data_IF_330644788105
#
_entry.id   IF_330644788105
#
_cell.length_a   1.000
_cell.length_b   1.000
_cell.length_c   1.000
_cell.angle_alpha   90.00
_cell.angle_beta   90.00
_cell.angle_gamma   90.00
#
_symmetry.space_group_name_H-M   'P 1'
#
loop_
_entity.id
_entity.type
_entity.pdbx_description
1 polymer ?
#
# COMPACT_ATOMS: atom_id res chain seq x y z
N UNK A 1 38.28 37.33 -23.93
CA UNK A 1 36.78 37.70 -24.70
C UNK A 1 35.59 37.08 -23.89
N UNK A 2 35.24 37.72 -23.44
CA UNK A 2 34.02 37.48 -22.33
C UNK A 2 32.99 37.65 -23.13
N UNK A 3 32.18 35.58 -23.19
CA UNK A 3 30.59 35.90 -23.09
C UNK A 3 29.96 35.98 -22.45
N UNK A 4 28.92 37.25 -22.78
CA UNK A 4 28.07 37.85 -21.97
C UNK A 4 27.23 37.00 -21.12
N UNK A 5 26.69 37.09 -20.06
CA UNK A 5 25.65 36.04 -19.52
C UNK A 5 24.67 36.09 -20.67
N UNK A 6 24.05 36.50 -21.36
CA UNK A 6 23.09 36.36 -22.71
C UNK A 6 23.51 35.33 -23.33
N UNK A 7 24.41 35.08 -23.81
CA UNK A 7 25.70 34.25 -24.77
C UNK A 7 24.73 32.91 -24.20
N UNK A 8 25.52 32.80 -22.65
CA UNK A 8 25.42 31.24 -21.88
C UNK A 8 23.50 30.99 -21.58
N UNK A 9 23.16 31.93 -21.94
CA UNK A 9 21.87 31.08 -21.66
C UNK A 9 21.29 31.01 -22.57
N UNK A 10 21.40 31.60 -24.10
CA UNK A 10 20.84 31.08 -25.21
C UNK A 10 21.40 29.60 -25.57
N UNK A 11 22.99 29.18 -25.34
CA UNK A 11 23.48 27.99 -25.46
C UNK A 11 22.65 27.18 -24.74
N UNK A 12 22.49 27.29 -23.33
CA UNK A 12 21.56 26.37 -22.26
C UNK A 12 20.13 26.30 -22.78
N UNK A 13 19.47 27.03 -23.65
CA UNK A 13 18.30 26.92 -23.77
C UNK A 13 18.50 26.09 -25.12
N UNK A 14 19.02 26.19 -25.77
CA UNK A 14 19.63 25.34 -27.11
C UNK A 14 20.16 24.21 -27.11
N UNK A 15 20.42 23.96 -25.99
CA UNK A 15 21.09 22.40 -25.63
C UNK A 15 19.86 21.68 -24.90
N UNK A 16 19.06 22.12 -24.46
CA UNK A 16 17.63 21.73 -23.69
C UNK A 16 16.89 21.63 -25.06
N UNK A 17 16.98 22.29 -25.90
CA UNK A 17 15.66 22.19 -26.95
C UNK A 17 16.34 20.89 -27.67
N UNK A 18 17.38 20.37 -27.90
CA UNK A 18 18.37 19.47 -28.59
C UNK A 18 18.20 18.18 -27.45
N UNK A 19 17.87 18.06 -26.24
CA UNK A 19 17.89 17.22 -25.27
C UNK A 19 16.58 16.73 -25.63
N UNK A 20 15.64 17.57 -25.78
CA UNK A 20 14.34 17.36 -26.00
C UNK A 20 13.68 16.49 -27.31
N UNK A 21 14.39 17.31 -28.23
CA UNK A 21 14.07 16.59 -30.09
C UNK A 21 14.59 14.95 -29.75
N UNK A 22 15.78 14.79 -28.98
CA UNK A 22 16.14 13.33 -28.97
C UNK A 22 15.92 12.50 -28.19
N UNK A 23 14.58 13.10 -27.02
CA UNK A 23 13.91 12.38 -25.98
C UNK A 23 12.53 12.06 -27.26
N UNK A 24 11.83 13.04 -27.39
CA UNK A 24 10.91 12.82 -28.56
C UNK A 24 11.38 11.66 -29.94
N UNK A 25 12.18 12.04 -30.64
CA UNK A 25 13.01 10.70 -31.03
C UNK A 25 12.50 9.03 -30.51
N UNK A 26 13.37 8.87 -29.53
CA UNK A 26 13.40 8.16 -28.90
C UNK A 26 12.29 7.17 -28.23
N UNK A 27 11.38 7.92 -27.83
CA UNK A 27 10.18 7.92 -26.81
C UNK A 27 8.65 7.80 -28.07
N UNK A 28 8.82 8.54 -29.19
CA UNK A 28 7.48 8.52 -29.74
C UNK A 28 6.56 9.50 -29.25
N UNK A 29 6.61 10.04 -28.38
CA UNK A 29 5.67 10.88 -27.68
C UNK A 29 5.62 12.24 -28.39
N UNK A 30 4.81 12.91 -28.92
CA UNK A 30 4.44 14.08 -28.93
C UNK A 30 3.87 14.88 -27.57
N UNK A 31 5.24 15.93 -27.15
CA UNK A 31 4.77 16.65 -26.16
C UNK A 31 4.09 18.06 -26.72
N UNK A 32 2.53 17.81 -26.59
CA UNK A 32 1.68 18.85 -26.72
C UNK A 32 1.52 19.37 -25.96
N UNK A 33 2.00 21.20 -25.52
CA UNK A 33 2.54 22.20 -25.38
C UNK A 33 1.45 22.22 -23.94
N UNK A 34 1.80 21.72 -22.33
CA UNK A 34 1.06 22.01 -21.61
C UNK A 34 0.57 23.30 -21.13
N UNK A 35 -0.30 24.18 -21.93
CA UNK A 35 -0.69 25.41 -21.56
C UNK A 35 -2.09 25.13 -20.84
N UNK A 36 -3.32 24.37 -20.59
CA UNK A 36 -4.00 24.83 -19.70
C UNK A 36 -4.16 23.73 -18.66
N UNK A 37 -3.91 23.83 -17.51
CA UNK A 37 -4.47 22.55 -16.33
C UNK A 37 -3.90 24.34 -15.24
N UNK A 38 -4.91 24.75 -15.42
CA UNK A 38 -5.24 25.32 -14.04
C UNK A 38 -6.93 25.30 -13.43
N UNK A 39 -7.37 24.16 -14.05
CA UNK A 39 -8.79 23.23 -13.17
C UNK A 39 -8.43 21.72 -13.54
N UNK A 40 -7.65 21.32 -13.53
CA UNK A 40 -7.63 19.97 -12.97
C UNK A 40 -7.64 19.97 -11.39
N UNK A 41 -8.84 19.67 -10.45
CA UNK A 41 -8.89 18.66 -9.33
C UNK A 41 -7.82 17.91 -8.92
N UNK A 42 -7.19 18.07 -7.82
CA UNK A 42 -6.10 17.42 -7.66
C UNK A 42 -6.01 15.65 -7.85
N UNK A 43 -6.21 14.76 -8.75
CA UNK A 43 -5.96 13.30 -9.29
C UNK A 43 -4.77 12.98 -8.09
N UNK A 44 -5.08 12.57 -7.21
CA UNK A 44 -3.91 12.12 -6.06
C UNK A 44 -3.54 10.67 -7.13
N UNK A 45 -2.69 11.02 -8.17
CA UNK A 45 -2.22 9.69 -8.61
C UNK A 45 -2.28 9.05 -7.76
N UNK A 46 -2.68 7.92 -7.23
CA UNK A 46 -3.06 6.86 -6.63
C UNK A 46 -2.22 5.73 -7.36
N UNK A 47 -1.13 5.15 -7.67
CA UNK A 47 -0.81 4.15 -8.52
C UNK A 47 -1.77 2.91 -7.44
N UNK A 48 -2.79 1.97 -8.45
CA UNK A 48 -3.58 1.38 -7.52
C UNK A 48 -3.26 -0.06 -7.80
N UNK A 49 -2.17 -0.62 -7.34
CA UNK A 49 -1.34 -1.42 -7.59
C UNK A 49 0.09 -1.05 -6.77
N UNK A 50 0.54 -1.22 -5.47
CA UNK A 50 2.17 -1.12 -4.80
C UNK A 50 2.14 -2.47 -5.90
N UNK A 51 3.56 -2.07 -6.32
CA UNK A 51 4.19 -3.52 -7.56
C UNK A 51 3.95 -4.49 -6.77
N UNK A 52 3.88 -5.42 -6.34
CA UNK A 52 4.55 -6.55 -5.51
C UNK A 52 6.13 -7.47 -6.39
N UNK A 53 7.26 -6.94 -5.78
CA UNK A 53 8.31 -7.09 -6.65
C UNK A 53 7.86 -8.95 -7.39
N UNK A 54 8.69 -9.55 -7.64
CA UNK A 54 8.52 -10.63 -8.32
C UNK A 54 8.94 -11.64 -7.14
N UNK A 55 10.05 -11.05 -6.51
CA UNK A 55 10.96 -11.99 -5.39
C UNK A 55 9.65 -12.13 -4.49
N UNK A 56 9.14 -10.75 -4.09
CA UNK A 56 8.46 -11.48 -2.90
C UNK A 56 6.85 -12.14 -3.17
N UNK A 57 6.40 -12.02 -4.96
CA UNK A 57 5.52 -12.75 -4.92
C UNK A 57 6.00 -14.16 -4.62
N UNK A 58 6.98 -14.82 -5.71
CA UNK A 58 7.81 -15.98 -5.02
C UNK A 58 8.21 -16.75 -3.58
N UNK A 59 8.26 -15.36 -2.94
CA UNK A 59 8.75 -15.50 -1.54
C UNK A 59 7.25 -16.20 -0.95
N UNK A 60 6.04 -15.59 -1.30
CA UNK A 60 3.99 -15.84 -0.90
C UNK A 60 4.40 -16.96 -1.41
N UNK A 61 4.64 -17.44 -2.44
CA UNK A 61 4.24 -19.02 -3.21
C UNK A 61 5.04 -20.20 -2.61
N UNK A 62 6.03 -19.70 -2.36
CA UNK A 62 6.75 -20.62 -1.81
C UNK A 62 6.41 -20.82 -0.12
N UNK A 63 6.27 -20.25 0.45
CA UNK A 63 5.99 -20.26 1.96
C UNK A 63 4.67 -20.18 2.16
N UNK A 64 3.61 -20.72 1.35
CA UNK A 64 2.26 -20.83 1.62
C UNK A 64 1.68 -19.52 1.96
N UNK A 65 2.05 -18.63 2.28
CA UNK A 65 1.42 -17.67 2.47
C UNK A 65 0.36 -17.44 2.15
N UNK A 66 -0.09 -17.86 0.84
CA UNK A 66 -1.28 -17.84 -0.01
C UNK A 66 -2.30 -18.35 0.85
N UNK A 67 -2.25 -19.56 1.60
CA UNK A 67 -3.35 -20.58 2.12
C UNK A 67 -3.42 -19.51 3.77
N UNK A 68 -2.99 -18.44 4.23
CA UNK A 68 -2.90 -17.79 5.36
C UNK A 68 -4.65 -17.41 5.53
N UNK A 69 -5.04 -17.28 6.58
CA UNK A 69 -6.59 -16.48 6.75
C UNK A 69 -6.44 -15.31 6.77
N UNK A 70 -8.12 -14.77 5.66
CA UNK A 70 -7.91 -13.65 5.42
C UNK A 70 -8.63 -13.29 6.73
N UNK A 71 -8.90 -11.53 7.05
CA UNK A 71 -9.17 -11.09 8.01
C UNK A 71 -10.15 -10.04 7.24
N UNK A 72 -11.79 -10.17 7.34
CA UNK A 72 -13.01 -9.42 7.43
C UNK A 72 -13.16 -8.18 8.16
N UNK A 73 -12.85 -8.02 9.54
CA UNK A 73 -13.45 -7.08 10.82
C UNK A 73 -14.47 -7.83 10.81
N UNK A 74 -15.22 -8.72 10.92
CA UNK A 74 -16.24 -9.46 11.21
C UNK A 74 -16.48 -9.55 12.70
N UNK A 75 -17.67 -9.57 13.43
CA UNK A 75 -18.07 -9.69 14.73
C UNK A 75 -17.24 -11.00 15.19
N UNK A 76 -17.29 -11.70 14.35
CA UNK A 76 -17.32 -13.57 14.78
C UNK A 76 -15.52 -14.05 14.63
N UNK A 77 -14.86 -12.61 14.31
CA UNK A 77 -13.22 -12.95 13.80
C UNK A 77 -12.55 -12.55 14.85
N UNK A 78 -11.58 -13.41 15.32
CA UNK A 78 -10.84 -12.72 16.33
C UNK A 78 -9.49 -12.10 15.74
N UNK A 79 -9.45 -10.68 16.00
CA UNK A 79 -8.32 -10.07 15.43
C UNK A 79 -6.99 -10.45 15.90
N UNK A 80 -7.04 -10.58 17.29
CA UNK A 80 -5.69 -10.95 18.25
C UNK A 80 -5.57 -12.09 17.64
N UNK A 81 -6.14 -12.87 17.48
CA UNK A 81 -5.57 -14.49 17.13
C UNK A 81 -5.32 -14.63 15.61
N UNK A 82 -5.71 -13.61 14.77
CA UNK A 82 -5.76 -13.31 13.24
C UNK A 82 -4.14 -12.57 13.07
N UNK A 83 -4.00 -11.36 14.25
CA UNK A 83 -2.94 -10.68 14.05
C UNK A 83 -1.38 -11.39 14.51
N UNK A 84 -1.46 -12.42 15.30
CA UNK A 84 -0.58 -13.52 15.66
C UNK A 84 0.09 -14.12 15.09
N UNK A 85 -1.44 -15.11 14.14
CA UNK A 85 -1.40 -16.25 12.98
C UNK A 85 -0.34 -15.43 12.22
N UNK A 86 -0.67 -14.12 11.67
CA UNK A 86 -0.08 -13.66 10.45
C UNK A 86 1.46 -12.92 10.48
N UNK A 87 1.88 -12.42 11.63
CA UNK A 87 2.93 -11.93 12.18
C UNK A 87 3.53 -12.85 12.62
N UNK A 88 3.58 -14.66 12.60
CA UNK A 88 4.10 -15.39 13.49
C UNK A 88 4.94 -15.86 11.82
N UNK A 89 4.12 -16.05 10.54
CA UNK A 89 4.22 -16.39 9.54
C UNK A 89 5.24 -15.24 8.70
N UNK A 90 4.93 -14.20 8.99
CA UNK A 90 5.65 -12.85 8.01
C UNK A 90 6.78 -12.89 8.68
N UNK A 91 6.90 -13.21 10.03
CA UNK A 91 8.53 -13.40 10.82
C UNK A 91 9.35 -14.71 10.27
N UNK A 92 8.50 -15.92 10.19
CA UNK A 92 9.05 -17.05 9.91
C UNK A 92 9.97 -16.98 8.52
N UNK A 93 9.19 -16.33 7.82
CA UNK A 93 9.86 -15.56 5.82
C UNK A 93 10.80 -14.14 6.02
N UNK A 94 11.02 -13.78 6.83
CA UNK A 94 11.62 -12.90 7.54
C UNK A 94 11.44 -11.42 6.41
N UNK A 95 10.20 -11.32 6.31
CA UNK A 95 9.96 -9.80 5.64
C UNK A 95 10.14 -8.87 6.71
N UNK A 96 10.26 -7.80 6.07
CA UNK A 96 10.93 -6.66 6.89
C UNK A 96 9.34 -5.55 6.98
N UNK A 97 8.96 -4.69 7.66
CA UNK A 97 7.97 -3.84 7.92
C UNK A 97 7.80 -3.25 6.45
N UNK A 98 8.21 -2.87 5.37
CA UNK A 98 7.92 -2.72 4.02
C UNK A 98 7.31 -3.48 3.07
N UNK A 99 7.86 -4.96 3.21
CA UNK A 99 7.33 -5.97 2.75
C UNK A 99 6.04 -6.26 3.37
N UNK A 100 5.81 -6.43 4.45
CA UNK A 100 4.75 -7.15 5.60
C UNK A 100 3.49 -5.92 4.91
N UNK A 101 4.00 -4.65 4.74
CA UNK A 101 2.72 -3.86 4.51
C UNK A 101 2.53 -4.19 3.09
N UNK A 102 3.54 -4.19 2.18
CA UNK A 102 2.91 -4.82 0.66
C UNK A 102 2.19 -6.22 0.45
N UNK A 103 2.25 -6.70 1.49
CA UNK A 103 1.60 -8.18 1.37
C UNK A 103 0.47 -8.44 1.89
N UNK A 104 0.52 -7.43 3.58
CA UNK A 104 -1.09 -7.57 3.94
C UNK A 104 -2.53 -7.10 3.62
N UNK A 105 -1.87 -6.25 2.71
CA UNK A 105 -3.20 -5.77 1.59
C UNK A 105 -4.49 -6.96 1.10
N UNK A 106 -2.96 -8.16 1.18
CA UNK A 106 -3.78 -9.13 0.04
C UNK A 106 -4.73 -9.83 1.44
N UNK A 107 -4.25 -10.04 2.84
CA UNK A 107 -4.45 -10.55 3.29
C UNK A 107 -5.83 -10.34 4.01
N UNK A 108 -6.31 -8.93 4.21
CA UNK A 108 -7.70 -7.77 4.71
C UNK A 108 -8.61 -8.07 3.30
N UNK A 109 -9.43 -8.23 3.81
CA UNK A 109 -11.07 -8.62 2.99
C UNK A 109 -11.81 -7.32 3.88
N UNK A 110 -12.88 -7.09 3.05
CA UNK A 110 -14.34 -6.70 4.06
C UNK A 110 -13.92 -5.10 4.00
N UNK A 111 -14.57 -5.09 6.00
CA UNK A 111 -14.17 -3.81 6.22
C UNK A 111 -12.73 -3.47 6.66
N UNK A 112 -12.14 -4.81 7.20
CA UNK A 112 -10.48 -4.33 6.93
C UNK A 112 -9.68 -3.97 6.27
N UNK A 113 -9.93 -4.21 5.48
CA UNK A 113 -9.28 -3.66 3.63
C UNK A 113 -9.79 -2.13 3.61
N UNK A 114 -10.82 -2.37 3.65
CA UNK A 114 -11.52 -0.76 3.89
C UNK A 114 -10.72 0.15 4.81
N UNK A 115 -10.74 -0.44 6.05
CA UNK A 115 -9.80 0.07 7.07
C UNK A 115 -8.95 0.51 6.69
N UNK A 116 -7.67 -0.29 6.22
CA UNK A 116 -6.38 0.10 6.04
C UNK A 116 -5.96 0.64 4.59
N UNK A 117 -6.73 0.95 3.95
CA UNK A 117 -6.93 1.84 2.94
C UNK A 117 -6.97 3.70 2.90
N UNK A 118 -7.56 3.54 4.21
CA UNK A 118 -8.47 5.11 4.59
C UNK A 118 -7.44 5.06 5.87
N UNK A 119 -6.19 4.24 6.14
CA UNK A 119 -4.81 4.66 7.51
C UNK A 119 -3.63 4.22 7.24
N UNK A 120 -3.32 3.78 5.76
CA UNK A 120 -2.33 3.40 5.81
C UNK A 120 -1.01 4.32 5.67
N UNK A 121 -1.67 5.78 5.05
CA UNK A 121 -0.61 6.78 5.44
C UNK A 121 -0.25 7.02 7.05
N UNK A 122 -0.91 6.62 7.72
CA UNK A 122 -0.46 7.11 9.26
C UNK A 122 0.58 5.60 9.78
N UNK A 123 0.05 4.37 9.23
CA UNK A 123 1.31 3.72 9.86
C UNK A 123 2.33 3.15 9.14
N UNK A 124 3.18 3.56 10.22
CA UNK A 124 4.60 3.67 9.73
C UNK A 124 5.27 2.46 10.02
N UNK A 125 4.80 1.42 10.58
CA UNK A 125 5.63 0.16 11.37
C UNK A 125 4.13 -0.45 12.11
N UNK A 126 4.90 -2.28 11.84
CA UNK A 126 3.80 -2.89 12.00
C UNK A 126 3.42 -3.09 13.63
N UNK A 127 4.48 -2.33 14.45
CA UNK A 127 3.90 -2.29 15.90
C UNK A 127 2.49 -1.15 15.60
N UNK A 128 2.62 -0.39 15.44
CA UNK A 128 1.73 0.85 15.05
C UNK A 128 0.46 0.21 14.26
N UNK A 129 0.29 -0.69 12.98
CA UNK A 129 -0.56 -1.12 12.37
C UNK A 129 -1.28 -2.26 13.01
N UNK A 130 -0.77 -3.14 14.29
CA UNK A 130 -1.17 -4.08 15.09
C UNK A 130 -1.88 -3.74 16.19
N UNK A 131 -1.72 -2.44 16.97
CA UNK A 131 -2.26 -1.45 18.16
C UNK A 131 -3.57 -0.86 17.21
N UNK A 132 -3.36 -0.37 15.99
CA UNK A 132 -4.59 0.56 15.26
C UNK A 132 -5.46 -0.64 14.65
N UNK A 133 -5.51 -1.65 13.91
CA UNK A 133 -5.96 -2.52 14.13
C UNK A 133 -6.76 -3.77 15.32
N UNK A 134 -6.32 -3.92 16.08
CA UNK A 134 -7.14 -4.44 17.31
C UNK A 134 -7.82 -3.45 17.91
N UNK A 135 -7.15 -2.03 17.65
CA UNK A 135 -8.14 -0.77 18.86
C UNK A 135 -9.52 -1.03 17.96
N UNK A 136 -9.35 -1.05 16.78
CA UNK A 136 -10.50 -0.62 15.78
C UNK A 136 -11.50 -2.08 15.83
N UNK A 137 -10.95 -3.08 16.07
CA UNK A 137 -11.63 -4.67 15.76
C UNK A 137 -11.54 -4.91 16.88
N UNK A 138 -11.24 -4.74 18.06
CA UNK A 138 -10.98 -5.45 19.41
C UNK A 138 -12.56 -4.61 20.16
N UNK A 139 -13.05 -3.43 19.29
CA UNK A 139 -14.34 -3.24 20.36
C UNK A 139 -15.14 -3.89 20.96
N UNK A 140 -15.52 -3.74 21.80
CA UNK A 140 -16.42 -4.73 23.17
C UNK A 140 -17.45 -4.87 22.61
N UNK A 141 -18.24 -4.65 21.64
CA UNK A 141 -19.30 -5.32 20.79
C UNK A 141 -18.79 -6.74 20.08
N UNK A 142 -17.52 -7.02 19.83
CA UNK A 142 -17.58 -8.02 19.05
C UNK A 142 -16.90 -8.81 20.27
N UNK A 143 -16.24 -8.69 21.24
CA UNK A 143 -15.92 -9.61 21.90
C UNK A 143 -17.55 -10.30 22.67
N UNK A 144 -18.50 -9.56 23.00
CA UNK A 144 -20.04 -9.63 23.63
C UNK A 144 -20.83 -10.92 22.88
N UNK A 145 -20.42 -10.66 21.78
CA UNK A 145 -21.13 -11.22 20.32
C UNK A 145 -20.50 -12.65 20.81
N UNK A 146 -19.31 -12.60 20.43
CA UNK A 146 -18.40 -13.98 20.55
C UNK A 146 -18.57 -14.76 21.62
N UNK A 147 -19.25 -14.15 22.91
CA UNK A 147 -19.20 -15.08 24.22
C UNK A 147 -20.59 -15.33 24.27
N UNK A 148 -21.42 -14.42 23.97
CA UNK A 148 -22.84 -14.83 23.76
C UNK A 148 -23.42 -16.09 23.25
N UNK A 149 -22.72 -16.19 21.63
CA UNK A 149 -22.74 -17.33 21.15
C UNK A 149 -21.92 -19.00 21.56
N UNK A 150 -21.07 -18.40 22.59
CA UNK A 150 -20.53 -19.61 22.98
C UNK A 150 -21.08 -20.32 24.00
N UNK A 151 -21.90 -19.26 25.14
CA UNK A 151 -22.49 -20.15 26.05
C UNK A 151 -24.17 -20.50 25.95
N UNK A 152 -24.42 -20.55 24.56
CA UNK A 152 -26.03 -21.48 24.10
C UNK A 152 -25.59 -22.64 23.92
N UNK A 153 -24.38 -23.00 23.57
CA UNK A 153 -24.44 -24.56 23.17
C UNK A 153 -23.91 -25.16 24.65
N UNK A 154 -23.68 -24.41 25.88
CA UNK A 154 -23.66 -25.46 26.94
C UNK A 154 -24.44 -25.42 28.10
N UNK A 155 -26.27 -24.58 27.83
CA UNK A 155 -27.14 -25.49 28.01
C UNK A 155 -28.09 -25.95 27.16
N UNK A 156 -27.98 -26.99 26.85
CA UNK A 156 -28.55 -28.25 25.97
C UNK A 156 -28.92 -29.37 26.89
#
# INVERSE_FOLDING_TARGET
MVQTRQQVKRQEELDNLKTNEEFQRLTGIEIAEITHLQNLEYIVYRPNSFIMTEKLINTILSNNLDKLPKFGGKSNENVNKWLTDITNELNIVKLNDEQKFSVIQTFLVDDARRWYINNMSMINDWSTFSIQLQKTFSSIFHQELALKNSVIINKA
#
